data_IF_747200705453
#
_entry.id   IF_747200705453
#
_cell.length_a   1.000
_cell.length_b   1.000
_cell.length_c   1.000
_cell.angle_alpha   90.00
_cell.angle_beta   90.00
_cell.angle_gamma   90.00
#
_symmetry.space_group_name_H-M   'P 1'
#
loop_
_entity.id
_entity.type
_entity.pdbx_description
1 polymer ?
#
# COMPACT_ATOMS: atom_id res chain seq x y z
N UNK A 1 0.87 47.05 -3.82
CA UNK A 1 0.17 45.84 -3.11
C UNK A 1 0.36 45.98 -1.91
N UNK A 2 0.19 46.32 -0.68
CA UNK A 2 -0.04 47.04 0.43
C UNK A 2 0.14 46.00 1.51
N UNK A 3 0.86 45.27 2.29
CA UNK A 3 0.92 44.51 3.44
C UNK A 3 -0.30 44.65 4.64
N UNK A 4 -1.33 44.30 4.54
CA UNK A 4 -2.50 44.79 6.30
C UNK A 4 -1.31 44.68 7.11
N UNK A 5 -1.30 45.58 7.77
CA UNK A 5 -0.80 45.91 9.24
C UNK A 5 -1.19 45.13 10.60
N UNK A 6 -0.23 45.04 11.01
CA UNK A 6 -0.74 43.69 12.84
C UNK A 6 -1.72 44.79 13.82
N UNK A 7 -2.68 43.75 13.62
CA UNK A 7 -3.75 44.32 14.62
C UNK A 7 -3.07 44.59 16.13
N UNK A 8 -3.41 45.65 16.72
CA UNK A 8 -3.61 46.54 17.76
C UNK A 8 -3.78 45.26 19.00
N UNK A 9 -2.65 45.69 20.06
CA UNK A 9 -2.95 44.88 21.33
C UNK A 9 -3.83 46.47 21.91
N UNK A 10 -5.24 45.78 21.97
CA UNK A 10 -5.51 46.61 23.07
C UNK A 10 -5.59 46.12 24.96
N UNK A 11 -5.04 47.25 25.97
CA UNK A 11 -4.75 46.90 27.24
C UNK A 11 -5.87 46.43 27.34
N UNK A 12 -6.27 45.70 28.15
CA UNK A 12 -7.26 45.42 29.31
C UNK A 12 -6.92 46.11 30.90
N UNK A 13 -7.84 46.68 31.26
CA UNK A 13 -7.75 48.01 32.30
C UNK A 13 -7.16 47.25 33.23
N UNK A 14 -6.57 47.38 33.77
CA UNK A 14 -5.79 46.60 35.27
C UNK A 14 -6.95 47.73 36.76
N UNK A 15 -7.56 46.29 36.96
CA UNK A 15 -8.48 46.25 38.18
C UNK A 15 -7.33 45.68 39.23
N UNK A 16 -7.26 47.19 39.85
CA UNK A 16 -6.48 48.18 40.96
C UNK A 16 -7.08 46.95 42.18
N UNK A 17 -6.64 46.41 43.27
CA UNK A 17 -7.41 45.88 44.59
C UNK A 17 -7.80 46.83 45.45
N UNK A 18 -8.95 46.76 45.25
CA UNK A 18 -10.04 47.58 46.59
C UNK A 18 -9.53 47.36 47.59
N UNK A 19 -9.27 47.93 48.63
CA UNK A 19 -8.82 47.23 50.38
C UNK A 19 -9.94 46.53 50.89
N UNK A 20 -10.78 45.62 50.99
CA UNK A 20 -11.84 45.23 51.79
C UNK A 20 -10.95 45.50 53.01
N UNK A 21 -11.12 46.01 53.57
CA UNK A 21 -11.51 47.00 54.68
C UNK A 21 -11.86 45.68 56.36
N UNK A 22 -10.75 45.30 56.90
CA UNK A 22 -10.67 44.85 57.89
C UNK A 22 -11.45 45.06 59.07
N UNK A 23 -12.54 44.71 58.99
CA UNK A 23 -13.94 44.55 60.44
C UNK A 23 -13.35 43.85 61.18
N UNK A 24 -12.48 44.29 62.06
CA UNK A 24 -12.51 43.83 63.58
C UNK A 24 -12.97 43.81 64.72
N UNK A 25 -14.41 42.96 64.01
CA UNK A 25 -15.07 42.93 65.38
C UNK A 25 -16.30 41.92 64.72
N UNK A 26 -15.95 40.78 64.87
CA UNK A 26 -16.24 39.31 65.71
C UNK A 26 -15.28 37.99 65.41
N UNK A 27 -14.37 37.90 66.42
CA UNK A 27 -14.55 36.45 67.21
C UNK A 27 -15.77 36.45 67.24
N UNK A 28 -16.58 35.85 66.83
CA UNK A 28 -17.89 34.62 67.61
C UNK A 28 -17.07 33.53 68.16
N UNK A 29 -17.25 33.42 69.35
CA UNK A 29 -16.51 32.31 70.10
C UNK A 29 -17.82 31.10 69.33
N UNK A 30 -16.64 30.32 68.66
CA UNK A 30 -17.04 29.43 67.86
C UNK A 30 -18.37 28.10 69.07
N UNK A 31 -18.90 27.87 68.22
CA UNK A 31 -20.59 27.74 69.63
C UNK A 31 -19.81 26.32 70.06
N UNK A 32 -19.78 26.12 71.26
CA UNK A 32 -19.34 24.65 72.09
C UNK A 32 -20.21 23.70 71.29
N UNK A 33 -19.79 22.83 71.02
CA UNK A 33 -21.49 21.80 70.55
C UNK A 33 -22.29 21.82 71.62
N UNK A 34 -23.03 22.02 71.32
CA UNK A 34 -24.23 21.41 72.34
C UNK A 34 -24.38 20.03 72.20
N UNK A 35 -24.97 19.48 72.92
CA UNK A 35 -24.52 17.85 73.25
C UNK A 35 -25.48 17.61 72.35
N UNK A 36 -26.69 18.10 72.02
CA UNK A 36 -27.84 17.80 70.65
C UNK A 36 -27.61 18.16 69.64
N UNK A 37 -26.77 18.58 68.84
CA UNK A 37 -26.08 18.67 67.70
C UNK A 37 -24.82 17.05 67.64
N UNK A 38 -24.70 16.33 68.53
CA UNK A 38 -24.00 14.90 68.50
C UNK A 38 -24.53 13.66 67.24
N UNK A 39 -24.64 13.85 66.16
CA UNK A 39 -24.89 12.64 65.56
C UNK A 39 -25.10 11.49 66.85
N UNK A 40 -26.34 10.72 66.19
CA UNK A 40 -26.26 9.58 66.82
C UNK A 40 -25.67 8.32 66.60
N UNK A 41 -24.73 7.87 68.10
CA UNK A 41 -23.57 6.82 68.10
C UNK A 41 -24.24 6.00 66.54
N UNK A 42 -25.10 5.51 66.29
CA UNK A 42 -25.30 4.63 64.93
C UNK A 42 -24.97 5.14 63.78
N UNK A 43 -24.93 6.40 63.82
CA UNK A 43 -24.56 7.16 62.69
C UNK A 43 -23.28 7.51 62.74
N UNK A 44 -22.57 8.16 63.64
CA UNK A 44 -21.05 8.03 63.52
C UNK A 44 -20.32 6.50 63.49
N UNK A 45 -21.13 6.17 63.76
CA UNK A 45 -20.13 4.23 64.01
C UNK A 45 -20.40 4.03 62.40
N UNK A 46 -21.18 4.46 61.60
CA UNK A 46 -21.61 4.31 59.95
C UNK A 46 -20.61 5.15 59.31
N UNK A 47 -20.62 6.42 59.44
CA UNK A 47 -19.62 7.47 59.05
C UNK A 47 -18.43 6.87 59.16
N UNK A 48 -17.77 6.46 60.44
CA UNK A 48 -16.24 6.19 60.46
C UNK A 48 -15.90 4.79 59.93
N UNK A 49 -16.94 4.20 59.51
CA UNK A 49 -16.63 2.65 58.64
C UNK A 49 -17.16 3.00 57.58
N UNK A 50 -17.67 3.86 56.36
CA UNK A 50 -17.32 4.51 55.34
C UNK A 50 -16.40 5.29 55.24
N UNK A 51 -15.52 5.86 56.14
CA UNK A 51 -14.42 6.65 56.28
C UNK A 51 -12.99 6.07 56.04
N UNK A 52 -13.21 4.77 57.05
CA UNK A 52 -12.05 3.79 56.88
C UNK A 52 -12.01 2.64 55.51
N UNK A 53 -13.63 2.34 54.71
CA UNK A 53 -13.67 1.86 53.75
C UNK A 53 -13.37 2.53 52.51
N UNK A 54 -13.31 3.98 52.37
CA UNK A 54 -13.10 4.87 51.39
C UNK A 54 -11.71 4.93 51.76
N UNK A 55 -11.06 5.34 52.97
CA UNK A 55 -9.30 5.42 53.36
C UNK A 55 -8.62 4.08 52.56
N UNK A 56 -9.28 3.12 53.04
CA UNK A 56 -8.72 1.52 52.53
C UNK A 56 -8.74 1.73 51.15
N UNK A 57 -9.73 1.73 50.21
CA UNK A 57 -10.00 2.63 48.82
C UNK A 57 -9.10 3.47 47.83
N UNK A 58 -8.84 4.54 48.80
CA UNK A 58 -7.65 5.51 48.19
C UNK A 58 -6.56 4.75 48.07
N UNK A 59 -5.96 4.05 49.54
CA UNK A 59 -4.42 3.09 49.62
C UNK A 59 -3.97 2.38 48.55
N UNK A 60 -5.24 1.72 48.20
CA UNK A 60 -5.55 0.08 46.86
C UNK A 60 -5.27 1.21 45.70
N UNK A 61 -5.68 2.18 45.46
CA UNK A 61 -5.45 2.40 44.19
C UNK A 61 -4.37 3.06 43.98
N UNK A 62 -3.80 4.17 45.14
CA UNK A 62 -2.63 4.70 44.85
C UNK A 62 -1.55 3.63 44.60
N UNK A 63 -1.45 2.66 45.75
CA UNK A 63 -0.86 1.18 45.29
C UNK A 63 -0.87 0.57 43.56
N UNK A 64 -2.01 0.73 42.92
CA UNK A 64 -1.94 -0.01 41.77
C UNK A 64 -1.87 0.97 40.58
N UNK A 65 -2.27 2.69 40.73
CA UNK A 65 -2.13 3.96 40.18
C UNK A 65 -0.08 3.68 39.26
N UNK A 66 0.74 3.47 39.89
CA UNK A 66 2.16 3.02 39.45
C UNK A 66 1.82 1.80 38.89
N UNK A 67 0.81 0.83 39.16
CA UNK A 67 1.53 -0.76 38.16
C UNK A 67 0.94 -0.13 36.67
N UNK A 68 -0.67 0.33 37.19
CA UNK A 68 -1.20 0.66 35.34
C UNK A 68 -0.06 1.29 35.17
N UNK A 69 0.20 2.56 35.14
CA UNK A 69 1.38 3.71 34.49
C UNK A 69 2.45 2.97 33.85
N UNK A 70 2.75 1.94 34.23
CA UNK A 70 4.06 1.24 34.12
C UNK A 70 3.48 0.34 32.98
N UNK A 71 2.28 -0.66 32.99
CA UNK A 71 1.99 -1.48 32.15
C UNK A 71 1.71 -0.59 31.09
N UNK A 72 0.86 0.63 31.30
CA UNK A 72 1.00 1.45 29.98
C UNK A 72 1.89 1.86 28.72
N UNK A 73 3.19 2.26 30.22
CA UNK A 73 4.60 2.69 29.44
C UNK A 73 5.10 1.12 28.97
N UNK A 74 5.39 0.45 29.00
CA UNK A 74 5.69 -0.93 28.45
C UNK A 74 4.66 -1.43 27.30
N UNK A 75 3.20 -0.83 27.48
CA UNK A 75 2.70 -1.62 26.33
C UNK A 75 3.05 -0.24 25.14
N UNK A 76 2.73 0.99 25.05
CA UNK A 76 3.55 1.89 24.35
C UNK A 76 4.97 1.94 23.89
N UNK A 77 5.78 1.51 24.74
CA UNK A 77 7.44 0.72 24.42
C UNK A 77 7.20 -0.67 23.10
N UNK A 78 6.52 -1.60 23.76
CA UNK A 78 6.77 -2.72 22.65
C UNK A 78 5.98 -2.72 21.58
N UNK A 79 4.61 -1.48 21.46
CA UNK A 79 3.88 -0.99 20.23
C UNK A 79 5.22 -0.13 19.57
N UNK A 80 5.71 0.46 20.04
CA UNK A 80 7.28 1.34 19.31
C UNK A 80 8.00 0.36 18.69
N UNK A 81 8.44 -0.62 19.21
CA UNK A 81 9.43 -1.88 19.28
C UNK A 81 8.65 -2.60 17.77
N UNK A 82 7.69 -3.24 17.98
CA UNK A 82 6.54 -3.99 17.00
C UNK A 82 6.79 -2.79 15.85
N UNK A 83 6.51 -1.49 15.76
CA UNK A 83 6.74 -0.78 14.53
C UNK A 83 8.02 -0.94 13.87
N UNK A 84 8.86 -0.44 14.52
CA UNK A 84 10.40 -0.67 13.95
C UNK A 84 10.92 -1.95 13.30
N UNK A 85 10.30 -2.67 13.98
CA UNK A 85 10.53 -4.44 13.75
C UNK A 85 9.36 -4.58 12.30
N UNK A 86 8.36 -3.73 12.02
CA UNK A 86 7.86 -3.94 10.80
C UNK A 86 8.69 -3.51 9.69
N UNK A 87 8.67 -2.24 10.32
CA UNK A 87 9.54 -0.87 8.64
C UNK A 87 10.90 -1.96 8.45
N UNK A 88 11.24 -2.61 9.74
CA UNK A 88 12.67 -3.21 9.26
C UNK A 88 12.80 -4.18 8.28
N UNK A 89 11.34 -5.14 8.69
CA UNK A 89 11.31 -6.22 7.91
C UNK A 89 11.01 -6.06 6.60
N UNK A 90 9.87 -5.10 6.38
CA UNK A 90 9.40 -4.28 4.98
C UNK A 90 10.44 -3.92 4.48
N UNK A 91 11.51 -3.57 4.63
CA UNK A 91 12.35 -2.61 3.91
C UNK A 91 13.28 -3.65 3.37
N UNK A 92 13.54 -5.06 4.16
CA UNK A 92 14.43 -5.97 3.98
C UNK A 92 13.32 -6.94 2.81
N UNK A 93 12.03 -6.73 2.87
CA UNK A 93 11.26 -7.58 2.13
C UNK A 93 10.86 -6.68 0.89
N UNK A 94 11.72 -5.51 0.36
CA UNK A 94 11.40 -4.84 -0.57
C UNK A 94 13.21 -4.69 -1.40
N UNK A 95 14.04 -4.86 -0.68
CA UNK A 95 15.59 -5.07 -0.77
C UNK A 95 15.15 -6.31 -1.62
N UNK A 96 15.03 -7.25 -0.78
CA UNK A 96 14.94 -8.88 -1.49
C UNK A 96 14.13 -8.71 -2.78
N UNK A 97 12.82 -8.21 -2.95
CA UNK A 97 12.13 -8.72 -4.32
C UNK A 97 13.06 -7.06 -5.39
N UNK A 98 13.71 -6.57 -5.23
CA UNK A 98 14.79 -5.82 -5.88
C UNK A 98 15.66 -6.74 -6.50
N UNK A 99 16.30 -7.33 -5.41
CA UNK A 99 17.30 -8.10 -5.76
C UNK A 99 16.67 -9.58 -6.98
N UNK A 100 15.54 -9.99 -6.26
CA UNK A 100 14.97 -11.20 -6.73
C UNK A 100 14.68 -10.17 -8.46
N UNK A 101 14.17 -9.08 -9.15
CA UNK A 101 14.00 -9.11 -9.93
C UNK A 101 15.12 -8.72 -11.04
N UNK A 102 16.19 -8.28 -10.50
CA UNK A 102 17.77 -7.88 -11.06
C UNK A 102 18.57 -9.39 -11.54
N UNK A 103 18.05 -10.19 -10.44
CA UNK A 103 18.35 -11.52 -11.13
C UNK A 103 17.69 -12.32 -11.99
N UNK A 104 16.20 -12.12 -11.80
CA UNK A 104 15.78 -12.73 -13.09
C UNK A 104 15.65 -12.16 -14.34
N UNK A 105 15.96 -10.57 -13.88
CA UNK A 105 16.13 -10.08 -15.43
C UNK A 105 17.64 -10.59 -16.16
N UNK A 106 18.63 -11.05 -15.12
CA UNK A 106 20.11 -10.98 -15.91
C UNK A 106 19.63 -12.51 -16.50
N UNK A 107 19.00 -13.27 -15.26
CA UNK A 107 18.87 -14.77 -16.39
C UNK A 107 18.16 -15.12 -17.43
N UNK A 108 17.01 -14.23 -17.84
CA UNK A 108 15.94 -14.79 -18.81
C UNK A 108 16.24 -14.10 -19.79
N UNK A 109 17.08 -12.57 -19.60
CA UNK A 109 17.69 -11.63 -20.50
C UNK A 109 15.84 -10.93 -20.99
N UNK A 110 15.21 -10.28 -19.72
CA UNK A 110 13.89 -9.76 -19.80
C UNK A 110 14.24 -8.01 -19.61
N UNK A 111 13.76 -7.31 -21.12
CA UNK A 111 14.09 -5.96 -20.80
C UNK A 111 13.24 -5.19 -19.64
N UNK A 112 13.30 -4.04 -19.40
CA UNK A 112 12.61 -3.04 -18.59
C UNK A 112 11.06 -2.83 -18.84
N UNK A 113 10.58 -3.16 -20.24
CA UNK A 113 9.24 -2.95 -20.92
C UNK A 113 8.63 -3.89 -20.49
N UNK A 114 9.05 -5.53 -20.14
CA UNK A 114 8.50 -6.57 -19.26
C UNK A 114 8.53 -6.91 -18.05
N UNK A 115 8.98 -5.89 -16.84
CA UNK A 115 8.97 -6.03 -15.93
C UNK A 115 7.69 -6.28 -15.32
N UNK A 116 6.92 -5.23 -16.18
CA UNK A 116 5.56 -4.89 -15.15
C UNK A 116 4.68 -6.47 -15.42
N UNK A 117 5.03 -7.19 -16.49
CA UNK A 117 4.72 -8.82 -16.43
C UNK A 117 4.97 -9.52 -15.33
N UNK A 118 5.92 -9.48 -14.85
CA UNK A 118 6.16 -10.31 -13.86
C UNK A 118 5.62 -10.65 -12.83
N UNK A 119 4.85 -9.36 -12.07
CA UNK A 119 4.66 -9.61 -11.26
C UNK A 119 4.66 -9.62 -10.03
N UNK A 120 4.06 -10.06 -8.66
CA UNK A 120 3.88 -10.22 -7.19
C UNK A 120 3.85 -11.53 -6.77
N UNK A 121 4.62 -11.86 -5.78
CA UNK A 121 4.67 -13.52 -5.44
C UNK A 121 5.81 -14.03 -4.98
N UNK A 122 5.84 -15.20 -4.73
CA UNK A 122 6.78 -15.98 -4.30
C UNK A 122 7.88 -16.03 -5.60
N UNK A 123 9.67 -16.41 -4.93
CA UNK A 123 9.84 -16.08 -6.43
C UNK A 123 10.08 -16.81 -7.59
N UNK A 124 9.61 -18.60 -6.78
CA UNK A 124 9.17 -19.33 -7.66
C UNK A 124 8.20 -19.27 -8.41
N UNK A 125 7.25 -18.54 -8.07
CA UNK A 125 6.23 -17.55 -8.99
C UNK A 125 6.62 -17.25 -10.37
N UNK A 126 7.45 -15.95 -9.54
CA UNK A 126 8.28 -15.15 -10.26
C UNK A 126 8.89 -15.55 -11.63
N UNK A 127 9.96 -16.52 -11.23
CA UNK A 127 10.56 -17.26 -11.82
C UNK A 127 9.88 -17.98 -13.06
N UNK A 128 8.82 -18.72 -12.94
CA UNK A 128 7.76 -19.30 -13.35
C UNK A 128 7.67 -18.44 -14.82
N UNK A 129 6.72 -17.43 -14.64
CA UNK A 129 6.31 -16.44 -15.53
C UNK A 129 7.81 -15.57 -15.96
N UNK A 130 8.80 -15.31 -15.10
CA UNK A 130 9.89 -14.83 -15.95
C UNK A 130 10.31 -15.82 -17.45
N UNK A 131 10.49 -16.96 -17.01
CA UNK A 131 10.84 -17.99 -18.18
C UNK A 131 10.12 -17.72 -18.99
N UNK A 132 8.61 -17.74 -19.15
CA UNK A 132 8.06 -17.21 -20.24
C UNK A 132 7.59 -16.16 -20.77
N UNK A 133 8.34 -15.21 -20.28
CA UNK A 133 8.48 -13.87 -21.05
C UNK A 133 9.96 -14.04 -21.47
N UNK A 134 10.93 -14.05 -20.82
CA UNK A 134 12.25 -14.32 -21.76
C UNK A 134 11.84 -15.69 -22.59
N UNK A 135 11.48 -16.21 -23.19
CA UNK A 135 11.20 -16.76 -24.12
C UNK A 135 10.42 -16.35 -25.30
N UNK A 136 9.33 -15.11 -25.09
CA UNK A 136 8.62 -14.77 -25.95
C UNK A 136 9.58 -13.82 -26.16
N UNK A 137 10.53 -12.80 -25.35
CA UNK A 137 11.36 -11.73 -25.67
C UNK A 137 12.24 -12.60 -26.49
N UNK A 138 12.85 -13.80 -26.55
CA UNK A 138 13.58 -14.62 -27.31
C UNK A 138 13.26 -14.73 -28.43
N UNK A 139 11.94 -15.38 -28.64
CA UNK A 139 11.21 -15.44 -29.80
C UNK A 139 10.85 -14.18 -30.59
N UNK A 140 10.52 -12.85 -30.11
CA UNK A 140 10.23 -11.46 -30.64
C UNK A 140 12.05 -11.25 -31.39
N UNK A 141 12.90 -11.28 -31.02
CA UNK A 141 14.16 -10.70 -31.04
C UNK A 141 14.78 -11.94 -32.46
N UNK A 142 14.05 -12.68 -32.59
CA UNK A 142 14.64 -13.54 -33.60
C UNK A 142 13.62 -13.06 -35.01
N UNK A 143 12.18 -12.77 -34.72
CA UNK A 143 11.83 -11.94 -36.18
C UNK A 143 12.26 -10.89 -36.13
N UNK A 144 13.46 -10.42 -37.85
CA UNK A 144 13.69 -9.55 -38.24
C UNK A 144 12.74 -9.14 -38.67
N UNK A 145 12.54 -7.81 -38.87
CA UNK A 145 11.00 -6.87 -39.27
C UNK A 145 11.09 -6.53 -40.51
N UNK A 146 12.27 -6.94 -41.32
CA UNK A 146 12.98 -6.95 -42.44
C UNK A 146 12.40 -7.65 -43.64
N UNK A 147 11.75 -8.87 -43.04
CA UNK A 147 11.28 -10.05 -44.11
C UNK A 147 9.70 -10.17 -43.85
N UNK A 148 8.77 -9.98 -44.31
CA UNK A 148 7.53 -10.26 -44.59
C UNK A 148 7.41 -12.08 -44.61
N UNK A 149 6.21 -12.70 -42.93
CA UNK A 149 6.11 -13.98 -43.42
C UNK A 149 6.47 -15.16 -44.71
N UNK A 150 7.39 -15.32 -45.60
CA UNK A 150 6.79 -16.21 -47.30
C UNK A 150 6.23 -17.12 -46.16
N UNK A 151 5.13 -17.71 -45.90
CA UNK A 151 4.31 -18.29 -46.32
C UNK A 151 4.23 -19.20 -47.35
N UNK A 152 4.40 -18.88 -48.51
CA UNK A 152 4.45 -19.08 -49.68
C UNK A 152 5.69 -20.35 -49.85
N UNK A 153 5.05 -21.44 -50.01
CA UNK A 153 5.86 -22.26 -50.42
C UNK A 153 6.81 -22.41 -51.85
N UNK A 154 7.98 -22.23 -51.30
CA UNK A 154 9.26 -21.82 -52.43
C UNK A 154 8.96 -23.10 -53.40
N UNK A 155 7.93 -22.70 -54.51
CA UNK A 155 8.02 -24.03 -55.24
C UNK A 155 9.09 -24.00 -56.03
N UNK A 156 10.30 -24.81 -55.60
CA UNK A 156 11.94 -24.94 -56.06
C UNK A 156 11.46 -25.91 -58.32
N UNK A 157 10.32 -24.85 -58.70
CA UNK A 157 10.38 -25.09 -60.29
C UNK A 157 11.62 -24.85 -60.68
N UNK A 158 12.77 -25.78 -60.93
CA UNK A 158 13.43 -25.75 -62.51
C UNK A 158 13.63 -24.77 -63.35
N UNK A 159 14.32 -23.81 -63.80
CA UNK A 159 14.53 -22.88 -64.29
C UNK A 159 14.63 -24.24 -65.68
N UNK A 160 13.00 -23.70 -66.52
CA UNK A 160 12.54 -24.50 -67.39
C UNK A 160 11.85 -26.05 -67.36
N UNK A 161 11.29 -25.72 -65.71
CA UNK A 161 9.77 -26.59 -65.94
C UNK A 161 8.23 -26.27 -65.97
N UNK A 162 7.86 -25.53 -67.25
CA UNK A 162 7.30 -25.08 -68.01
C UNK A 162 6.27 -26.13 -68.49
N UNK A 163 4.60 -26.31 -67.72
CA UNK A 163 4.15 -27.11 -68.11
C UNK A 163 3.77 -27.55 -69.35
N UNK A 164 4.06 -28.68 -70.40
CA UNK A 164 3.87 -29.21 -71.68
C UNK A 164 2.44 -28.75 -71.60
N UNK A 165 2.18 -27.34 -72.92
CA UNK A 165 1.17 -26.96 -73.59
C UNK A 165 0.07 -27.74 -73.77
N UNK A 166 -1.26 -27.94 -73.97
CA UNK A 166 -1.78 -29.24 -74.73
C UNK A 166 -1.58 -29.35 -76.15
N UNK A 167 -1.99 -30.37 -76.63
CA UNK A 167 -1.62 -30.66 -78.33
C UNK A 167 -2.62 -29.42 -79.02
N UNK A 168 -2.55 -28.55 -79.67
CA UNK A 168 -3.51 -27.49 -80.63
C UNK A 168 -4.20 -29.08 -80.95
N UNK A 169 -5.81 -28.78 -80.75
CA UNK A 169 -6.68 -29.11 -81.75
C UNK A 169 -6.74 -29.38 -83.02
N UNK A 170 -6.46 -30.22 -84.00
CA UNK A 170 -6.37 -29.61 -85.32
C UNK A 170 -7.93 -30.00 -85.82
N UNK A 171 -8.07 -28.24 -86.32
CA UNK A 171 -9.26 -27.27 -86.76
C UNK A 171 -8.93 -27.73 -88.34
N UNK A 172 -8.46 -28.38 -88.94
CA UNK A 172 -8.21 -28.75 -90.30
C UNK A 172 -9.26 -29.97 -91.13
N UNK A 173 -10.23 -28.95 -91.29
CA UNK A 173 -11.41 -29.93 -92.27
C UNK A 173 -11.14 -31.38 -92.26
N UNK A 174 -11.63 -31.97 -92.48
CA UNK A 174 -11.52 -33.62 -92.92
C UNK A 174 -11.26 -33.76 -94.58
N UNK A 175 -10.54 -34.73 -94.66
CA UNK A 175 -9.92 -34.69 -96.60
C UNK A 175 -11.24 -35.29 -97.20
N UNK A 176 -12.15 -35.89 -97.14
CA UNK A 176 -13.55 -36.16 -97.13
C UNK A 176 -14.40 -34.81 -97.63
N UNK A 177 -13.97 -33.70 -97.24
CA UNK A 177 -14.75 -32.69 -97.57
C UNK A 177 -14.33 -31.89 -98.44
N UNK A 178 -13.22 -32.41 -99.49
CA UNK A 178 -13.12 -31.77 -100.51
C UNK A 178 -12.78 -30.39 -100.78
N UNK A 179 -12.08 -29.80 -99.60
CA UNK A 179 -12.02 -29.04 -99.47
C UNK A 179 -9.95 -28.38 -100.17
N UNK A 180 -9.89 -28.41 -100.94
CA UNK A 180 -8.58 -27.98 -101.62
C UNK A 180 -8.29 -26.50 -101.41
N UNK A 181 -7.29 -26.25 -100.21
CA UNK A 181 -7.07 -24.48 -100.26
C UNK A 181 -6.35 -24.12 -101.46
N UNK A 182 -6.89 -22.86 -101.68
CA UNK A 182 -6.14 -22.10 -102.87
C UNK A 182 -4.28 -22.03 -103.01
N UNK A 183 -3.74 -23.13 -103.42
CA UNK A 183 -2.04 -22.72 -103.81
C UNK A 183 -1.88 -21.18 -104.26
N UNK A 184 -0.94 -21.25 -103.63
CA UNK A 184 -0.31 -19.64 -104.22
C UNK A 184 1.08 -20.36 -104.27
#
# INVERSE_FOLDING_TARGET
MTAPDPVEQQPEPAVEPEPTEVDPQQQQPEPEPSPEDELPEWARKKLDKANREAKNLRERLKAQEPKVQAADQAAREKMSELERERADREALAQQLAVRDTELLQARYGITEDYLEFIGDGTFEEKEARAAKIGLMVQSAKHEDPTKPPSQRPVESLRPGASPTPPPVADTSYPASWGFQPPTQ
#
